data_IF_159240569705
#
_entry.id   IF_159240569705
#
_cell.length_a   1.000
_cell.length_b   1.000
_cell.length_c   1.000
_cell.angle_alpha   90.00
_cell.angle_beta   90.00
_cell.angle_gamma   90.00
#
_symmetry.space_group_name_H-M   'P 1'
#
loop_
_entity.id
_entity.type
_entity.pdbx_description
1 polymer ?
#
# COMPACT_ATOMS: atom_id res chain seq x y z
N UNK A 1 -21.38 11.22 -10.03
CA UNK A 1 -20.33 10.44 -9.01
C UNK A 1 -20.59 9.20 -9.53
N UNK A 2 -19.38 8.31 -8.48
CA UNK A 2 -19.30 7.01 -8.81
C UNK A 2 -19.84 6.12 -7.58
N UNK A 3 -21.03 5.40 -7.82
CA UNK A 3 -21.29 4.65 -7.03
C UNK A 3 -20.22 3.58 -5.93
N UNK A 4 -19.44 3.99 -4.82
CA UNK A 4 -18.55 3.06 -4.36
C UNK A 4 -19.16 1.76 -3.60
N UNK A 5 -20.25 1.26 -4.20
CA UNK A 5 -20.53 0.19 -3.19
C UNK A 5 -20.51 -0.93 -4.16
N UNK A 6 -20.50 -0.23 -5.76
CA UNK A 6 -20.71 -1.49 -6.87
C UNK A 6 -19.17 -1.20 -7.47
N UNK A 7 -18.95 -2.82 -7.72
CA UNK A 7 -17.34 -2.46 -8.37
C UNK A 7 -17.46 -2.49 -9.77
N UNK A 8 -16.34 -1.56 -10.22
CA UNK A 8 -16.69 -0.62 -11.84
C UNK A 8 -16.36 -2.11 -12.33
N UNK A 9 -16.82 -2.16 -13.81
CA UNK A 9 -16.98 -3.09 -14.59
C UNK A 9 -15.64 -2.98 -15.65
N UNK A 10 -14.67 -4.31 -15.32
CA UNK A 10 -13.61 -4.12 -15.99
C UNK A 10 -12.52 -3.35 -15.19
N UNK A 11 -12.49 -2.70 -13.99
CA UNK A 11 -11.66 -1.88 -13.56
C UNK A 11 -10.89 -2.32 -12.62
N UNK A 12 -9.87 -2.48 -12.04
CA UNK A 12 -9.11 -2.51 -10.97
C UNK A 12 -9.50 -2.54 -9.41
N UNK A 13 -10.28 -3.71 -8.83
CA UNK A 13 -11.03 -3.29 -7.55
C UNK A 13 -10.17 -4.16 -6.68
N UNK A 14 -9.08 -4.39 -6.74
CA UNK A 14 -8.12 -5.27 -5.18
C UNK A 14 -6.81 -5.57 -5.96
N UNK A 15 -5.59 -5.23 -4.96
CA UNK A 15 -4.66 -5.40 -5.61
C UNK A 15 -3.56 -5.71 -3.89
N UNK A 16 -2.56 -6.94 -4.54
CA UNK A 16 -2.54 -7.48 -3.18
C UNK A 16 -0.82 -7.15 -3.07
N UNK A 17 0.01 -7.40 -2.30
CA UNK A 17 1.48 -7.07 -1.86
C UNK A 17 2.35 -8.12 -1.29
N UNK A 18 3.30 -9.07 -1.70
CA UNK A 18 4.06 -9.80 -0.61
C UNK A 18 5.01 -8.94 0.01
N UNK A 19 5.04 -9.28 1.23
CA UNK A 19 6.27 -8.66 2.03
C UNK A 19 6.81 -9.82 3.23
N UNK A 20 8.02 -9.80 3.56
CA UNK A 20 8.52 -10.19 4.56
C UNK A 20 8.58 -10.22 5.92
N UNK A 21 7.60 -8.89 5.73
CA UNK A 21 7.24 -8.03 7.11
C UNK A 21 6.29 -7.45 7.05
N UNK A 22 5.15 -7.78 7.16
CA UNK A 22 3.63 -7.10 6.69
C UNK A 22 3.27 -6.15 8.20
N UNK A 23 3.98 -6.16 9.37
CA UNK A 23 3.78 -5.13 10.53
C UNK A 23 4.33 -3.96 10.36
N UNK A 24 5.95 -3.88 10.09
CA UNK A 24 6.67 -3.12 9.03
C UNK A 24 6.49 -2.42 8.76
N UNK A 25 5.99 -2.80 7.36
CA UNK A 25 5.01 -2.48 6.20
C UNK A 25 4.09 -1.37 6.45
N UNK A 26 2.65 -1.89 7.28
CA UNK A 26 1.79 -1.62 7.91
C UNK A 26 2.20 0.08 8.85
N UNK A 27 3.16 0.23 9.56
CA UNK A 27 3.65 0.88 10.76
C UNK A 27 3.85 2.22 9.42
N UNK A 28 5.00 1.89 8.62
CA UNK A 28 5.10 2.85 7.88
C UNK A 28 4.31 3.60 6.64
N UNK A 29 3.40 2.65 6.18
CA UNK A 29 2.49 3.26 5.26
C UNK A 29 1.27 3.73 6.40
N UNK A 30 0.72 3.70 7.53
CA UNK A 30 0.34 4.30 8.47
C UNK A 30 0.74 5.97 8.60
N UNK A 31 1.82 6.19 8.67
CA UNK A 31 2.85 7.18 9.35
C UNK A 31 2.64 7.58 8.20
N UNK A 32 3.44 7.74 7.25
CA UNK A 32 3.85 8.37 5.78
C UNK A 32 2.61 8.31 5.38
N UNK A 33 1.40 7.62 5.04
CA UNK A 33 0.48 7.78 3.78
C UNK A 33 -0.83 8.04 4.32
N UNK A 34 -0.67 7.45 5.45
CA UNK A 34 -2.17 7.71 6.46
C UNK A 34 -3.10 6.72 6.34
N UNK A 35 -3.00 5.39 5.60
CA UNK A 35 -3.69 4.33 5.32
C UNK A 35 -3.81 3.96 6.75
N UNK A 36 -4.85 3.27 6.48
CA UNK A 36 -6.02 2.16 7.67
C UNK A 36 -5.94 0.98 6.79
N UNK A 37 -5.87 -0.06 8.38
CA UNK A 37 -5.10 -1.49 8.05
C UNK A 37 -6.02 -2.48 9.20
N UNK A 38 -6.63 -3.34 8.33
CA UNK A 38 -7.22 -4.44 9.26
C UNK A 38 -6.49 -5.86 8.76
N UNK A 39 -6.46 -6.75 9.93
CA UNK A 39 -5.50 -8.12 10.36
C UNK A 39 -6.97 -8.93 10.18
N UNK A 40 -6.45 -9.63 9.12
CA UNK A 40 -7.00 -11.25 8.92
C UNK A 40 -6.14 -12.01 9.30
N UNK A 41 -5.84 -12.49 10.77
CA UNK A 41 -4.66 -13.57 11.34
C UNK A 41 -3.05 -12.33 10.57
N UNK A 42 -2.10 -13.22 11.71
CA UNK A 42 -0.75 -13.08 11.60
C UNK A 42 -0.11 -13.04 9.97
N UNK A 43 -0.54 -13.54 8.84
CA UNK A 43 -0.08 -13.21 7.69
C UNK A 43 -0.88 -12.43 6.65
N UNK A 44 -1.76 -12.07 6.83
CA UNK A 44 -2.26 -11.07 6.09
C UNK A 44 -3.36 -9.61 6.49
N UNK A 45 -3.22 -8.65 5.89
CA UNK A 45 -3.18 -7.56 5.89
C UNK A 45 -4.33 -6.64 4.98
N UNK A 46 -5.53 -6.51 5.41
CA UNK A 46 -6.27 -5.80 4.30
C UNK A 46 -5.88 -4.15 4.30
N UNK A 47 -5.79 -2.95 3.44
CA UNK A 47 -5.68 -1.57 3.56
C UNK A 47 -6.64 -1.04 2.99
N UNK A 48 -6.77 0.27 3.59
CA UNK A 48 -7.87 1.21 3.09
C UNK A 48 -7.20 2.18 3.06
N UNK A 49 -7.77 3.41 2.26
CA UNK A 49 -7.53 4.72 1.92
C UNK A 49 -6.45 4.81 0.87
N UNK A 50 -6.14 3.95 0.31
CA UNK A 50 -5.12 4.25 -0.78
C UNK A 50 -5.78 4.77 -2.29
N UNK A 51 -6.87 4.68 -2.21
CA UNK A 51 -7.57 4.78 -3.55
C UNK A 51 -8.08 3.45 -3.91
N UNK A 52 -7.29 2.63 -4.19
CA UNK A 52 -7.74 0.97 -4.37
C UNK A 52 -7.57 0.31 -3.09
N UNK A 53 -8.57 -0.66 -2.93
CA UNK A 53 -8.54 -1.52 -1.55
C UNK A 53 -7.71 -2.64 -2.07
N UNK A 54 -6.92 -3.47 -0.76
CA UNK A 54 -6.00 -4.52 -1.22
C UNK A 54 -5.39 -4.71 -0.05
N UNK A 55 -4.19 -5.78 0.08
CA UNK A 55 -4.16 -6.38 1.09
C UNK A 55 -2.49 -6.55 1.16
N UNK A 56 -1.56 -6.78 2.44
CA UNK A 56 -0.22 -7.43 1.76
C UNK A 56 -0.53 -8.72 2.70
N UNK A 57 0.23 -9.97 1.63
CA UNK A 57 0.38 -10.81 2.81
C UNK A 57 1.94 -11.46 3.17
N UNK A 58 2.30 -12.41 3.94
CA UNK A 58 3.50 -12.63 4.05
C UNK A 58 4.20 -13.62 3.08
N UNK A 59 5.15 -13.23 2.78
CA UNK A 59 6.18 -14.36 2.09
C UNK A 59 7.56 -13.82 1.84
N UNK A 60 8.32 -15.10 1.72
CA UNK A 60 9.76 -14.65 1.49
C UNK A 60 9.81 -13.93 0.23
N UNK A 61 9.20 -14.09 -0.65
CA UNK A 61 9.85 -12.74 -1.77
C UNK A 61 8.90 -11.76 -1.57
N UNK A 62 9.13 -10.37 -2.11
CA UNK A 62 8.84 -9.18 -1.55
C UNK A 62 8.59 -8.50 -2.84
N UNK A 63 7.37 -8.27 -3.61
CA UNK A 63 6.79 -7.07 -4.85
C UNK A 63 7.63 -5.98 -4.50
N UNK A 64 8.16 -5.97 -5.30
CA UNK A 64 9.36 -5.20 -6.45
C UNK A 64 9.70 -4.72 -7.60
N UNK A 65 9.12 -3.46 -8.20
CA UNK A 65 9.15 -3.50 -9.56
C UNK A 65 10.01 -3.72 -10.17
N UNK A 66 11.66 -4.06 -9.83
CA UNK A 66 12.93 -4.25 -10.22
C UNK A 66 13.09 -5.70 -10.46
N UNK A 67 11.51 -6.49 -10.01
CA UNK A 67 11.96 -7.88 -10.21
C UNK A 67 10.58 -8.31 -10.76
N UNK A 68 10.13 -7.29 -11.39
CA UNK A 68 8.92 -7.60 -12.48
C UNK A 68 7.62 -7.07 -11.88
N UNK A 69 7.26 -6.62 -10.93
CA UNK A 69 6.71 -6.08 -9.75
C UNK A 69 5.72 -4.93 -10.59
N UNK A 70 4.57 -4.75 -10.17
CA UNK A 70 4.16 -3.62 -10.78
C UNK A 70 4.69 -2.59 -9.99
N UNK A 71 4.62 -1.24 -10.71
CA UNK A 71 4.94 -0.10 -9.72
C UNK A 71 4.32 0.56 -9.66
N UNK A 72 4.23 0.73 -8.62
CA UNK A 72 2.79 2.07 -7.88
C UNK A 72 3.43 3.26 -7.95
N UNK A 73 2.18 4.07 -8.29
CA UNK A 73 2.43 5.95 -8.39
C UNK A 73 1.44 6.35 -7.40
N UNK A 74 1.89 7.07 -6.34
CA UNK A 74 1.20 7.77 -5.41
C UNK A 74 1.26 9.60 -5.65
N UNK A 75 -0.11 9.53 -5.76
CA UNK A 75 0.21 11.11 -6.24
C UNK A 75 0.01 12.28 -4.55
N UNK A 76 0.84 12.84 -4.73
CA UNK A 76 1.02 14.16 -3.82
C UNK A 76 0.71 15.45 -3.91
N UNK A 77 0.22 15.86 -2.85
CA UNK A 77 -0.77 17.50 -3.06
C UNK A 77 1.08 18.47 -2.62
N UNK A 78 1.97 17.94 -1.84
CA UNK A 78 2.97 18.30 -1.53
C UNK A 78 4.18 17.72 -1.91
N UNK A 79 4.86 17.72 -2.58
CA UNK A 79 5.86 16.54 -3.22
C UNK A 79 7.25 16.55 -2.16
N UNK A 80 7.59 17.72 -1.52
CA UNK A 80 9.03 18.24 -0.79
C UNK A 80 8.13 17.38 0.32
N UNK A 81 7.32 17.58 1.07
CA UNK A 81 7.15 17.05 2.41
C UNK A 81 6.36 15.57 2.37
N UNK A 82 5.84 15.36 1.30
CA UNK A 82 5.45 13.84 1.24
C UNK A 82 7.46 13.39 1.31
N UNK A 83 7.95 13.57 0.50
CA UNK A 83 9.19 12.89 0.14
C UNK A 83 10.04 13.59 2.38
N UNK A 84 10.50 14.74 2.55
CA UNK A 84 10.51 14.33 3.91
C UNK A 84 10.21 13.49 5.00
N UNK A 85 8.85 13.15 4.65
CA UNK A 85 7.73 12.48 5.67
C UNK A 85 8.46 10.51 5.87
N UNK A 86 8.39 10.23 4.56
CA UNK A 86 8.95 8.94 4.13
C UNK A 86 10.21 9.00 4.56
N UNK A 87 11.11 10.01 4.22
CA UNK A 87 12.83 9.56 4.62
C UNK A 87 12.87 9.74 5.79
N UNK A 88 11.58 10.15 6.88
CA UNK A 88 12.30 10.35 8.40
C UNK A 88 11.87 8.77 9.06
N UNK A 89 11.10 8.59 8.45
CA UNK A 89 10.52 7.19 8.67
C UNK A 89 11.45 5.82 8.11
N UNK A 90 12.74 6.37 7.28
CA UNK A 90 13.45 4.92 6.53
C UNK A 90 13.61 4.53 5.46
N UNK A 91 12.37 5.35 4.92
CA UNK A 91 12.63 5.09 3.19
C UNK A 91 13.87 5.55 2.48
N UNK A 92 13.91 4.92 1.15
CA UNK A 92 15.43 5.37 0.62
C UNK A 92 14.58 5.72 -0.64
N UNK A 93 14.83 7.00 -0.74
CA UNK A 93 14.13 7.37 -2.50
C UNK A 93 15.88 7.42 -3.26
#
# INVERSE_FOLDING_TARGET
MHDILEPRHHMIDYVEFASADPQTMCVFYEATLGWSFEWFGPDYVAFHGAGLEGGIYRADIVSRSADGGALIVLNSRDLEASEALVLSHGANI
#
